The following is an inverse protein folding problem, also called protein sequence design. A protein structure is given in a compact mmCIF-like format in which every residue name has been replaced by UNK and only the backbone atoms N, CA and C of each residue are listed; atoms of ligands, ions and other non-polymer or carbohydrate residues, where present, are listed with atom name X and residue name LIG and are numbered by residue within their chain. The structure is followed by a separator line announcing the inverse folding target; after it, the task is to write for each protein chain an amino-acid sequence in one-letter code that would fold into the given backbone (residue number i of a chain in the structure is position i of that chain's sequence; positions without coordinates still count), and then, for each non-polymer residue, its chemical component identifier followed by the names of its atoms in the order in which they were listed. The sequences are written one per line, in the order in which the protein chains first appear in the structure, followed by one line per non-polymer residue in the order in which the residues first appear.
data_IF_381209871475
#
_entry.id   IF_381209871475
#
_cell.length_a   1.000
_cell.length_b   1.000
_cell.length_c   1.000
_cell.angle_alpha   90.00
_cell.angle_beta   90.00
_cell.angle_gamma   90.00
#
_symmetry.space_group_name_H-M   'P 1'
#
loop_
_entity.id
_entity.type
_entity.pdbx_description
1 polymer ?
#
# COMPACT_ATOMS: atom_id res chain seq x y z
N UNK A 1 9.42 0.41 -15.80
CA UNK A 1 9.38 -0.22 -15.00
C UNK A 1 10.65 -0.97 -14.63
N UNK A 2 10.98 -1.15 -13.58
CA UNK A 2 11.42 -2.04 -12.87
C UNK A 2 11.48 -3.17 -12.78
N UNK A 3 13.26 -3.67 -13.14
CA UNK A 3 13.18 -5.65 -12.79
C UNK A 3 11.88 -6.40 -11.52
N UNK A 4 11.66 -6.89 -11.44
CA UNK A 4 10.92 -7.79 -10.55
C UNK A 4 11.74 -8.53 -9.54
N UNK A 5 12.83 -8.89 -9.90
CA UNK A 5 13.95 -9.66 -8.78
C UNK A 5 15.09 -8.63 -8.37
N UNK A 6 15.00 -7.59 -9.12
CA UNK A 6 16.16 -6.84 -8.46
C UNK A 6 15.72 -5.97 -7.04
N UNK A 7 14.96 -5.68 -6.48
CA UNK A 7 14.34 -5.28 -5.34
C UNK A 7 14.34 -6.45 -4.26
N UNK A 8 14.20 -7.40 -4.59
CA UNK A 8 14.87 -8.96 -3.55
C UNK A 8 16.29 -8.99 -3.15
N UNK A 9 17.06 -7.86 -3.71
CA UNK A 9 18.75 -8.03 -3.98
C UNK A 9 18.77 -7.20 -2.73
N UNK A 10 18.26 -6.65 -2.18
CA UNK A 10 18.98 -5.41 -1.05
C UNK A 10 17.50 -5.37 0.24
N UNK A 11 17.89 -5.63 1.45
CA UNK A 11 16.96 -5.00 2.15
C UNK A 11 16.11 -4.07 2.57
N UNK A 12 14.93 -4.24 2.86
CA UNK A 12 14.38 -2.97 2.79
C UNK A 12 14.46 -1.67 3.73
N UNK A 13 15.34 -2.01 4.77
CA UNK A 13 15.85 -0.97 6.13
C UNK A 13 17.11 -0.01 5.60
N UNK A 14 17.64 -1.34 4.55
CA UNK A 14 18.85 -0.02 3.89
C UNK A 14 18.46 0.79 2.58
N UNK A 15 17.51 0.10 2.17
CA UNK A 15 17.02 0.80 1.14
C UNK A 15 16.49 2.10 1.63
N UNK A 16 15.57 2.12 2.57
CA UNK A 16 14.72 3.18 3.70
C UNK A 16 15.70 4.15 3.90
N UNK A 17 17.31 3.83 4.95
CA UNK A 17 18.05 4.29 5.11
C UNK A 17 19.00 4.95 4.39
N UNK A 18 19.22 4.95 3.27
CA UNK A 18 20.09 5.13 2.09
C UNK A 18 19.64 6.20 1.09
N UNK A 19 18.04 6.00 0.88
CA UNK A 19 17.53 6.76 -0.09
C UNK A 19 17.69 6.46 -1.49
N UNK A 20 17.59 4.44 -1.62
CA UNK A 20 18.36 4.05 -2.60
C UNK A 20 17.20 2.62 -3.07
N UNK A 21 17.24 2.32 -4.43
CA UNK A 21 16.38 1.27 -4.79
C UNK A 21 16.99 0.73 -6.09
N UNK A 22 16.91 -0.78 -5.76
CA UNK A 22 17.99 -1.90 -6.96
C UNK A 22 16.55 -1.57 -7.92
N UNK A 23 17.00 -0.78 -9.12
CA UNK A 23 15.83 -1.11 -9.90
C UNK A 23 15.89 -1.81 -10.87
N UNK A 24 17.13 -2.38 -11.74
CA UNK A 24 17.35 -3.32 -12.41
C UNK A 24 18.50 -4.45 -12.77
N UNK A 25 18.29 -5.06 -13.42
CA UNK A 25 19.74 -6.32 -13.84
C UNK A 25 19.86 -5.84 -14.85
N UNK A 26 21.40 -5.27 -15.33
CA UNK A 26 21.75 -5.86 -16.59
C UNK A 26 23.15 -6.96 -17.02
N UNK A 27 22.99 -7.92 -17.13
CA UNK A 27 24.08 -9.18 -16.87
C UNK A 27 24.69 -8.73 -15.51
N UNK A 28 25.68 -8.26 -14.97
CA UNK A 28 26.28 -8.62 -13.61
C UNK A 28 26.44 -7.74 -13.04
N UNK A 29 25.44 -6.57 -13.57
CA UNK A 29 25.39 -5.38 -12.79
C UNK A 29 24.54 -5.23 -12.59
N UNK A 30 23.93 -4.47 -10.95
CA UNK A 30 22.77 -4.36 -10.49
C UNK A 30 22.67 -2.52 -11.01
N UNK A 31 21.74 -1.78 -11.53
CA UNK A 31 21.40 -0.75 -11.42
C UNK A 31 20.57 -0.21 -10.17
N UNK A 32 21.28 0.66 -9.66
CA UNK A 32 21.15 1.04 -8.47
C UNK A 32 20.11 3.01 -8.15
N UNK A 33 19.36 2.84 -8.57
CA UNK A 33 18.67 4.41 -8.11
C UNK A 33 19.20 4.70 -6.66
N UNK A 34 19.73 6.02 -6.88
CA UNK A 34 19.67 6.97 -5.67
C UNK A 34 19.73 8.81 -5.48
N UNK A 35 19.76 9.37 -4.69
CA UNK A 35 19.70 10.68 -4.64
C UNK A 35 21.03 11.24 -4.87
N UNK A 36 21.87 10.76 -4.43
CA UNK A 36 23.48 11.06 -4.93
C UNK A 36 24.34 9.69 -4.73
N UNK A 37 24.62 9.83 -6.54
CA UNK A 37 25.84 8.86 -6.60
C UNK A 37 27.25 8.59 -6.22
N UNK A 38 27.16 10.02 -5.53
CA UNK A 38 28.79 10.07 -5.09
C UNK A 38 28.85 9.47 -3.53
N UNK A 39 27.70 8.99 -3.08
CA UNK A 39 27.60 8.40 -1.67
C UNK A 39 28.24 6.87 -1.46
N UNK A 40 29.45 7.16 -1.28
CA UNK A 40 30.22 5.78 -1.05
C UNK A 40 29.83 4.84 0.04
N UNK A 41 29.84 5.78 1.28
CA UNK A 41 28.69 5.00 2.42
C UNK A 41 28.03 3.46 1.61
N UNK A 42 27.12 4.28 1.25
CA UNK A 42 25.22 3.67 0.48
C UNK A 42 26.02 2.79 -0.41
N UNK A 43 27.10 2.86 -1.27
CA UNK A 43 27.10 2.31 -2.10
C UNK A 43 28.23 0.95 -1.54
N UNK A 44 28.46 1.34 -0.79
CA UNK A 44 29.68 0.41 0.04
C UNK A 44 28.71 -0.90 0.90
N UNK A 45 27.67 0.00 1.97
CA UNK A 45 26.89 -0.95 2.41
C UNK A 45 26.09 -1.82 1.32
N UNK A 46 25.59 -1.32 -0.02
CA UNK A 46 24.63 -1.91 -0.80
C UNK A 46 25.45 -3.44 -1.28
N UNK A 47 27.01 -2.92 -1.58
CA UNK A 47 27.81 -3.91 -2.05
C UNK A 47 27.85 -5.17 -0.58
N UNK A 48 28.54 -4.84 0.54
CA UNK A 48 28.27 -5.34 1.98
C UNK A 48 26.72 -6.77 1.80
N UNK A 49 26.33 -6.36 1.68
CA UNK A 49 24.71 -6.09 1.96
C UNK A 49 24.67 -7.59 0.97
N UNK A 50 24.91 -7.31 -0.99
CA UNK A 50 25.10 -8.37 -1.81
C UNK A 50 26.02 -9.26 -1.70
N UNK A 51 27.43 -9.23 -1.01
CA UNK A 51 28.46 -9.77 -0.61
C UNK A 51 27.81 -10.85 0.31
N UNK A 52 26.67 -10.79 1.65
CA UNK A 52 26.16 -11.65 2.70
C UNK A 52 25.46 -12.31 1.61
N UNK A 53 24.75 -12.56 0.97
CA UNK A 53 23.63 -13.09 0.04
C UNK A 53 24.63 -14.02 -0.39
N UNK A 54 25.79 -13.60 -0.89
CA UNK A 54 26.71 -14.47 -2.19
C UNK A 54 27.16 -14.37 -3.58
N UNK A 55 26.70 -12.73 -4.07
CA UNK A 55 25.90 -12.53 -4.90
C UNK A 55 26.84 -11.56 -5.23
N UNK A 56 27.45 -11.71 -6.47
CA UNK A 56 28.56 -10.63 -7.37
C UNK A 56 28.39 -9.91 -8.03
N UNK A 57 27.51 -8.89 -8.05
CA UNK A 57 26.92 -7.80 -8.57
C UNK A 57 28.24 -6.89 -8.84
N UNK A 58 28.29 -6.27 -9.63
CA UNK A 58 28.27 -4.69 -10.29
C UNK A 58 27.70 -3.85 -10.01
N UNK A 59 27.55 -2.75 -8.85
CA UNK A 59 26.48 -1.81 -8.70
C UNK A 59 26.49 -0.69 -9.20
N UNK A 60 26.08 -0.44 -10.26
CA UNK A 60 26.17 0.76 -11.30
C UNK A 60 25.34 2.24 -10.84
N UNK A 61 25.62 3.02 -9.96
CA UNK A 61 24.64 4.13 -9.25
C UNK A 61 23.90 4.95 -10.42
N UNK A 62 22.62 5.20 -10.46
CA UNK A 62 21.90 6.22 -11.19
C UNK A 62 20.99 7.18 -10.66
N UNK A 63 21.06 8.19 -10.89
CA UNK A 63 20.63 9.66 -10.40
C UNK A 63 19.05 9.30 -10.68
N UNK A 64 18.36 9.18 -9.10
CA UNK A 64 16.80 9.55 -9.36
C UNK A 64 16.28 10.75 -8.27
N UNK A 65 15.15 11.20 -8.18
CA UNK A 65 14.40 12.04 -7.38
C UNK A 65 14.30 11.04 -6.11
N UNK A 66 14.53 11.84 -5.07
CA UNK A 66 14.19 11.79 -3.83
C UNK A 66 12.53 10.52 -3.52
N UNK A 67 11.76 11.57 -4.08
CA UNK A 67 9.87 11.08 -4.03
C UNK A 67 9.99 9.72 -5.16
N UNK A 68 10.69 9.92 -5.49
CA UNK A 68 10.59 8.46 -6.98
C UNK A 68 11.43 6.98 -6.64
N UNK A 69 12.26 7.20 -5.51
CA UNK A 69 13.07 6.04 -4.90
C UNK A 69 11.86 5.85 -3.77
N UNK A 70 11.52 6.93 -2.73
CA UNK A 70 10.34 6.62 -1.92
C UNK A 70 9.60 5.69 -2.49
N UNK A 71 8.44 6.28 -3.51
CA UNK A 71 7.54 5.80 -4.07
C UNK A 71 8.05 3.70 -4.91
N UNK A 72 9.14 4.11 -4.95
CA UNK A 72 9.00 2.80 -5.69
C UNK A 72 9.90 1.54 -4.46
N UNK A 73 10.38 2.13 -3.16
CA UNK A 73 10.22 1.46 -1.86
C UNK A 73 9.40 0.89 -1.70
N UNK A 74 8.42 1.58 -1.28
CA UNK A 74 7.09 1.85 -1.01
C UNK A 74 5.96 0.88 -1.60
N UNK A 75 5.94 0.74 -2.98
CA UNK A 75 5.32 0.04 -3.83
C UNK A 75 6.03 -1.37 -4.69
N UNK A 76 7.10 -1.79 -4.18
CA UNK A 76 7.70 -2.55 -3.70
C UNK A 76 7.71 -3.88 -2.30
N UNK A 77 8.31 -3.13 -1.85
CA UNK A 77 8.97 -3.68 -0.59
C UNK A 77 7.09 -3.62 0.52
N UNK A 78 6.34 -2.71 0.65
CA UNK A 78 4.77 -2.94 0.91
C UNK A 78 4.15 -3.94 0.37
N UNK A 79 4.19 -4.66 -0.75
CA UNK A 79 3.35 -5.59 -1.40
C UNK A 79 4.18 -6.94 -1.18
N UNK A 80 5.96 -7.17 -0.61
CA UNK A 80 6.31 -8.08 -0.07
C UNK A 80 5.76 -8.21 1.31
N UNK A 81 5.55 -7.04 2.26
CA UNK A 81 5.19 -7.10 3.32
C UNK A 81 3.42 -7.33 3.64
N UNK A 82 2.42 -7.41 2.71
CA UNK A 82 1.62 -7.76 2.34
C UNK A 82 1.20 -9.76 2.05
N UNK A 83 2.60 -9.70 1.43
CA UNK A 83 2.77 -11.38 1.44
C UNK A 83 2.75 -12.16 2.66
N UNK A 84 3.82 -11.34 2.83
CA UNK A 84 4.37 -12.36 4.74
C UNK A 84 3.02 -12.57 5.23
N UNK A 85 2.22 -11.03 5.70
CA UNK A 85 1.09 -10.50 6.70
C UNK A 85 0.03 -11.91 6.20
N UNK A 86 0.23 -11.89 4.58
CA UNK A 86 -0.91 -12.92 4.18
C UNK A 86 -0.75 -14.49 4.23
N UNK A 87 0.66 -14.75 4.36
CA UNK A 87 0.70 -16.17 4.55
C UNK A 87 0.89 -16.07 6.32
N UNK A 88 0.89 -15.40 7.30
CA UNK A 88 1.02 -15.56 8.51
C UNK A 88 -0.53 -15.90 8.64
N UNK A 89 -1.45 -15.27 8.23
CA UNK A 89 -2.96 -15.29 8.18
C UNK A 89 -3.15 -17.01 7.88
N UNK A 90 -2.57 -17.72 6.83
CA UNK A 90 -2.83 -18.89 5.93
C UNK A 90 -1.86 -20.21 6.52
N UNK A 91 -0.49 -19.75 7.77
CA UNK A 91 0.02 -20.36 8.22
C UNK A 91 -0.99 -20.76 9.84
N UNK A 92 -1.12 -19.64 10.68
CA UNK A 92 -2.04 -19.70 11.79
C UNK A 92 -3.88 -20.73 11.04
N UNK A 93 -4.01 -20.19 10.09
CA UNK A 93 -5.08 -21.18 9.51
C UNK A 93 -5.00 -23.34 9.71
N UNK A 94 -3.45 -22.98 9.12
CA UNK A 94 -3.11 -24.53 9.28
C UNK A 94 -2.66 -25.30 10.52
N UNK A 95 -2.38 -24.35 11.50
CA UNK A 95 -1.73 -25.09 12.60
C UNK A 95 -2.66 -25.30 13.70
N UNK A 96 -4.40 -25.05 13.76
CA UNK A 96 -5.13 -25.09 14.67
C UNK A 96 -6.59 -25.97 14.14
N UNK A 97 -6.89 -27.05 14.57
CA UNK A 97 -7.76 -27.28 14.94
C UNK A 97 -8.79 -26.65 15.90
N UNK A 98 -9.66 -25.90 15.24
CA UNK A 98 -10.55 -24.73 15.97
C UNK A 98 -10.15 -23.81 16.04
N UNK A 99 -9.90 -22.46 15.67
CA UNK A 99 -9.47 -21.34 16.69
C UNK A 99 -10.90 -20.84 17.09
N UNK A 100 -10.79 -20.41 17.92
CA UNK A 100 -11.46 -19.73 18.86
C UNK A 100 -11.55 -18.39 18.29
N UNK A 101 -12.86 -17.47 17.68
CA UNK A 101 -13.19 -16.51 16.94
C UNK A 101 -12.35 -15.38 17.09
N UNK A 102 -11.47 -15.42 18.44
CA UNK A 102 -11.09 -14.15 18.97
C UNK A 102 -9.58 -13.48 19.30
N UNK A 103 -9.21 -14.91 18.57
CA UNK A 103 -7.10 -14.61 18.48
C UNK A 103 -6.78 -14.37 17.18
N UNK A 104 -7.48 -14.38 16.23
CA UNK A 104 -6.60 -13.88 15.31
C UNK A 104 -6.48 -12.61 15.16
N UNK A 105 -4.80 -12.43 15.33
CA UNK A 105 -3.78 -11.24 15.45
C UNK A 105 -4.20 -9.93 15.13
N UNK A 106 -5.18 -9.29 16.00
CA UNK A 106 -5.32 -7.94 15.55
C UNK A 106 -4.27 -7.26 14.94
N UNK A 107 -2.95 -7.09 15.70
CA UNK A 107 -1.98 -6.65 15.16
C UNK A 107 -1.79 -6.79 13.26
N UNK A 108 -2.23 -8.22 12.91
CA UNK A 108 -1.74 -8.11 11.53
C UNK A 108 -2.84 -7.67 10.76
N UNK A 109 -3.90 -8.30 10.94
CA UNK A 109 -5.24 -7.45 10.47
C UNK A 109 -5.24 -5.64 10.72
N UNK A 110 -4.61 -5.16 11.67
CA UNK A 110 -4.71 -3.86 11.81
C UNK A 110 -3.28 -3.21 10.53
N UNK A 111 -1.56 -3.85 10.61
CA UNK A 111 -1.09 -3.66 9.68
C UNK A 111 -1.59 -3.95 8.65
N UNK A 112 -2.13 -4.67 7.81
CA UNK A 112 -3.13 -5.01 6.66
C UNK A 112 -3.67 -4.09 6.09
N UNK A 113 -4.68 -3.54 6.98
CA UNK A 113 -5.37 -2.27 6.81
C UNK A 113 -4.79 -1.21 6.50
N UNK A 114 -4.13 -0.66 7.35
CA UNK A 114 -3.13 0.56 7.43
C UNK A 114 -1.90 0.65 5.97
N UNK A 115 -1.32 -0.95 5.92
CA UNK A 115 -0.83 -0.91 4.56
C UNK A 115 -1.69 -0.91 3.37
N UNK A 116 -3.00 -1.21 3.24
CA UNK A 116 -3.68 -1.05 2.08
C UNK A 116 -3.76 0.02 1.80
N UNK A 117 -4.18 1.50 3.29
CA UNK A 117 -4.73 2.61 3.19
C UNK A 117 -3.53 3.49 2.49
N UNK A 118 -2.54 3.05 3.24
CA UNK A 118 -1.34 3.74 2.54
C UNK A 118 -0.69 3.45 0.97
N UNK A 119 -1.14 2.46 0.71
CA UNK A 119 -1.30 2.42 -1.10
C UNK A 119 -1.98 2.95 -1.79
N UNK A 120 -3.36 2.66 -1.13
CA UNK A 120 -4.51 3.30 -2.17
C UNK A 120 -3.91 5.14 -2.10
N UNK A 121 -3.70 5.32 -1.26
CA UNK A 121 -2.72 7.04 -0.99
C UNK A 121 -2.17 7.41 -1.86
N UNK A 122 -0.91 6.28 -1.97
CA UNK A 122 0.31 6.51 -2.42
C UNK A 122 -0.46 6.19 -4.51
N UNK A 123 -1.27 5.83 -4.57
CA UNK A 123 -1.61 5.00 -5.80
C UNK A 123 -3.18 5.97 -6.44
N UNK A 124 -3.54 7.31 -5.81
CA UNK A 124 -4.31 8.08 -5.81
C UNK A 124 -5.94 7.49 -5.94
N UNK A 125 -5.73 5.95 -5.22
CA UNK A 125 -7.13 5.36 -5.53
C UNK A 125 -8.10 6.55 -4.46
N UNK A 126 -9.74 6.20 -5.08
CA UNK A 126 -10.59 6.57 -4.36
C UNK A 126 -11.12 5.98 -3.68
N UNK A 127 -11.12 4.66 -3.84
CA UNK A 127 -12.14 3.86 -3.05
C UNK A 127 -11.63 2.31 -2.73
N UNK A 128 -11.12 1.98 -1.39
CA UNK A 128 -10.84 0.55 -1.33
C UNK A 128 -11.83 -0.02 -0.76
N UNK A 129 -12.07 -1.42 -1.64
CA UNK A 129 -13.08 -2.48 -1.39
C UNK A 129 -12.45 -3.38 -0.66
N UNK A 130 -13.12 -4.13 0.23
CA UNK A 130 -12.99 -5.49 1.26
C UNK A 130 -13.81 -6.16 0.49
N UNK A 131 -13.76 -7.08 -0.11
CA UNK A 131 -15.24 -7.80 -0.45
C UNK A 131 -14.89 -9.50 -0.22
N UNK A 132 -15.69 -10.21 0.84
CA UNK A 132 -15.46 -11.61 0.80
C UNK A 132 -16.52 -11.83 -0.47
N UNK A 133 -15.78 -13.08 -0.51
CA UNK A 133 -15.72 -14.45 -1.55
C UNK A 133 -16.43 -15.96 -0.99
N UNK A 134 -16.35 -16.75 -1.49
CA UNK A 134 -16.65 -18.10 -1.71
C UNK A 134 -15.49 -18.61 -0.52
N UNK A 135 -14.61 -18.67 -0.85
CA UNK A 135 -13.29 -19.02 -0.40
C UNK A 135 -12.15 -17.87 0.20
N UNK A 136 -12.51 -16.66 -0.32
CA UNK A 136 -11.24 -15.93 0.16
C UNK A 136 -11.67 -14.36 0.33
N UNK A 137 -10.81 -13.61 0.63
CA UNK A 137 -11.72 -12.20 0.60
C UNK A 137 -10.65 -11.39 -0.66
N UNK A 138 -11.48 -10.71 -1.61
CA UNK A 138 -10.39 -10.01 -2.47
C UNK A 138 -10.22 -8.16 -1.84
N UNK A 139 -9.40 -7.95 -2.28
CA UNK A 139 -9.22 -6.43 -1.76
C UNK A 139 -9.14 -5.74 -3.23
N UNK A 140 -9.75 -4.78 -3.76
CA UNK A 140 -9.86 -4.08 -4.87
C UNK A 140 -9.57 -2.78 -4.67
N UNK A 141 -8.22 -2.15 -5.18
CA UNK A 141 -8.89 -0.31 -5.40
C UNK A 141 -9.23 0.23 -6.80
N UNK A 142 -9.56 1.26 -6.43
CA UNK A 142 -10.61 2.28 -7.10
C UNK A 142 -9.50 3.39 -7.57
N UNK A 143 -8.67 3.17 -8.68
CA UNK A 143 -7.77 3.97 -9.70
C UNK A 143 -8.47 4.41 -10.70
N UNK A 144 -8.50 5.51 -11.32
CA UNK A 144 -8.96 6.13 -12.00
C UNK A 144 -10.18 5.73 -12.46
N UNK A 145 -11.41 5.61 -12.04
CA UNK A 145 -12.32 5.06 -11.76
C UNK A 145 -12.44 3.69 -12.06
N UNK A 146 -11.59 2.63 -12.35
CA UNK A 146 -11.49 1.51 -12.38
C UNK A 146 -11.28 1.06 -11.31
N UNK A 147 -11.99 -0.05 -10.96
CA UNK A 147 -11.91 -1.41 -9.90
C UNK A 147 -10.24 -2.30 -10.63
N UNK A 148 -9.53 -2.27 -9.33
CA UNK A 148 -8.02 -2.74 -9.72
C UNK A 148 -8.29 -4.21 -8.89
N UNK A 149 -8.19 -5.10 -9.01
CA UNK A 149 -7.32 -6.30 -7.95
C UNK A 149 -6.15 -5.98 -7.18
N UNK A 150 -6.21 -5.86 -5.84
CA UNK A 150 -4.90 -5.81 -5.43
C UNK A 150 -4.13 -6.74 -4.85
N UNK A 151 -4.38 -7.47 -3.42
CA UNK A 151 -4.75 -8.08 -2.69
C UNK A 151 -5.65 -9.35 -2.42
N UNK A 152 -5.71 -10.41 -2.02
CA UNK A 152 -6.55 -11.61 -1.55
C UNK A 152 -5.63 -12.18 -0.79
N UNK A 153 -7.02 -12.18 0.18
CA UNK A 153 -6.48 -12.88 1.36
C UNK A 153 -7.17 -13.98 1.85
N UNK A 154 -7.11 -14.96 2.78
CA UNK A 154 -7.93 -16.25 3.51
C UNK A 154 -8.87 -16.28 3.87
N UNK A 155 -10.02 -16.62 3.58
CA UNK A 155 -11.33 -16.44 4.23
C UNK A 155 -11.32 -15.61 5.89
N UNK A 156 -10.59 -16.73 6.87
CA UNK A 156 -10.73 -16.33 7.96
C UNK A 156 -10.12 -15.16 8.51
N UNK A 157 -9.29 -14.60 7.42
CA UNK A 157 -8.92 -13.04 8.25
C UNK A 157 -10.15 -12.10 8.30
N UNK A 158 -11.56 -12.29 7.22
CA UNK A 158 -12.16 -11.52 6.87
C UNK A 158 -13.08 -10.52 8.27
N UNK A 159 -13.20 -11.39 9.29
CA UNK A 159 -13.70 -10.70 10.85
C UNK A 159 -12.58 -9.78 11.35
N UNK A 160 -11.04 -10.30 11.01
CA UNK A 160 -10.52 -9.48 12.06
C UNK A 160 -10.13 -8.29 11.28
N UNK A 161 -10.29 -7.99 9.71
CA UNK A 161 -9.87 -6.97 8.67
C UNK A 161 -11.33 -6.24 8.90
N UNK A 162 -12.48 -6.36 8.77
CA UNK A 162 -13.56 -5.94 8.94
C UNK A 162 -14.09 -5.09 10.82
N UNK A 163 -13.61 -6.25 11.72
CA UNK A 163 -13.17 -5.15 12.98
C UNK A 163 -12.49 -4.39 13.03
N UNK A 164 -11.23 -4.52 12.26
CA UNK A 164 -10.62 -3.24 12.56
C UNK A 164 -10.82 -2.19 12.08
N UNK A 165 -11.57 -2.39 10.48
CA UNK A 165 -12.54 -1.02 9.56
C UNK A 165 -13.32 -0.64 10.60
N UNK A 166 -13.99 -1.31 11.25
CA UNK A 166 -15.14 -0.96 12.08
C UNK A 166 -14.83 -0.10 13.16
N UNK A 167 -13.70 -0.24 13.57
CA UNK A 167 -13.15 0.17 15.15
C UNK A 167 -12.59 1.56 14.70
N UNK A 168 -11.55 1.74 13.72
CA UNK A 168 -11.12 2.77 13.17
C UNK A 168 -12.76 3.75 12.80
N UNK A 169 -13.83 3.15 12.61
CA UNK A 169 -14.55 4.05 11.93
C UNK A 169 -15.54 4.34 13.19
N UNK A 170 -15.57 3.79 14.71
CA UNK A 170 -16.05 3.94 15.49
C UNK A 170 -17.66 3.40 15.59
N UNK A 171 -17.45 2.10 14.26
CA UNK A 171 -18.76 1.42 14.04
C UNK A 171 -18.83 0.29 15.27
N UNK A 172 -20.12 -0.47 15.11
CA UNK A 172 -20.80 -1.76 16.19
C UNK A 172 -19.96 -3.04 15.58
N UNK A 173 -19.03 -3.05 16.33
CA UNK A 173 -18.39 -4.85 15.87
C UNK A 173 -19.21 -5.72 16.33
N UNK A 174 -20.06 -5.82 17.10
CA UNK A 174 -21.03 -6.47 17.22
C UNK A 174 -22.05 -6.63 16.18
N UNK A 175 -22.60 -5.85 15.64
CA UNK A 175 -23.50 -5.67 14.55
C UNK A 175 -23.03 -5.90 12.89
N UNK A 176 -23.55 -7.18 12.57
CA UNK A 176 -22.88 -7.97 11.06
C UNK A 176 -23.86 -7.74 10.37
N UNK A 177 -25.64 -7.60 10.47
CA UNK A 177 -26.43 -7.76 9.63
C UNK A 177 -26.87 -6.71 9.10
N UNK A 178 -27.07 -5.84 10.03
CA UNK A 178 -27.28 -4.31 9.30
C UNK A 178 -25.62 -3.55 8.87
N UNK A 179 -26.44 -2.65 7.21
CA UNK A 179 -25.40 -1.64 7.05
C UNK A 179 -25.13 -0.62 7.90
N UNK A 180 -23.63 -0.29 8.09
CA UNK A 180 -23.10 0.76 8.84
C UNK A 180 -22.11 1.90 8.16
N UNK A 181 -22.07 2.97 8.67
CA UNK A 181 -21.53 4.23 7.59
C UNK A 181 -21.08 4.89 9.19
N UNK A 182 -19.81 4.88 8.90
CA UNK A 182 -18.34 6.02 9.89
C UNK A 182 -17.67 6.96 8.92
N UNK A 183 -17.12 7.46 9.97
CA UNK A 183 -15.93 8.51 9.28
C UNK A 183 -14.70 8.61 10.29
N UNK A 184 -13.68 8.91 9.70
CA UNK A 184 -12.41 8.85 10.20
C UNK A 184 -11.41 9.52 9.79
N UNK A 185 -10.77 10.30 10.21
CA UNK A 185 -9.25 11.19 9.67
C UNK A 185 -7.83 10.35 10.05
N UNK A 186 -8.09 9.69 9.03
CA UNK A 186 -6.40 8.75 8.98
C UNK A 186 -5.15 9.44 8.91
N UNK A 187 -4.38 9.54 9.89
CA UNK A 187 -2.97 10.13 9.99
C UNK A 187 -1.80 9.31 10.25
N UNK A 188 -0.87 8.65 9.71
CA UNK A 188 0.15 8.05 9.32
C UNK A 188 1.41 8.93 8.92
N UNK A 189 2.52 9.26 9.09
CA UNK A 189 3.63 10.24 8.59
C UNK A 189 2.93 10.93 7.90
N UNK A 190 3.26 10.88 6.34
CA UNK A 190 3.14 11.85 5.22
C UNK A 190 1.27 12.04 4.92
N UNK A 191 0.63 10.98 5.18
CA UNK A 191 -0.52 10.52 5.15
C UNK A 191 -1.21 11.29 5.86
N UNK A 192 -2.37 12.43 5.04
CA UNK A 192 -3.24 13.03 6.42
C UNK A 192 -4.70 13.14 5.26
N UNK A 193 -5.49 12.17 5.37
CA UNK A 193 -6.46 11.68 4.53
C UNK A 193 -8.14 11.60 5.41
N UNK A 194 -9.08 12.00 5.00
CA UNK A 194 -10.25 11.53 5.29
C UNK A 194 -10.80 10.69 4.91
N UNK A 195 -11.59 9.43 5.54
CA UNK A 195 -11.85 8.24 5.20
C UNK A 195 -13.51 8.55 5.80
N UNK A 196 -14.36 8.05 4.72
CA UNK A 196 -15.62 7.53 5.17
C UNK A 196 -15.97 5.65 4.47
N UNK A 197 -16.50 5.53 5.72
CA UNK A 197 -16.31 3.82 5.97
C UNK A 197 -17.77 3.39 5.70
N UNK A 198 -17.77 2.13 5.03
CA UNK A 198 -19.40 1.83 4.72
C UNK A 198 -18.86 -0.22 4.96
N UNK A 199 -19.73 -0.36 5.93
CA UNK A 199 -20.11 -1.80 5.87
C UNK A 199 -21.37 -2.02 5.31
N UNK A 200 -21.22 -3.68 4.65
CA UNK A 200 -22.57 -4.21 4.26
C UNK A 200 -22.59 -5.77 4.07
N UNK A 201 -23.54 -6.34 4.93
CA UNK A 201 -23.99 -8.03 5.05
C UNK A 201 -23.72 -8.07 3.41
N UNK A 202 -23.30 -9.16 3.18
CA UNK A 202 -23.11 -10.10 1.74
C UNK A 202 -23.55 -11.33 2.08
N UNK A 203 -23.61 -12.26 1.39
CA UNK A 203 -23.47 -13.53 1.08
C UNK A 203 -22.63 -14.73 2.15
N UNK A 204 -21.78 -13.96 2.11
CA UNK A 204 -20.39 -14.01 1.85
C UNK A 204 -19.55 -13.54 3.24
N UNK A 205 -20.24 -12.86 4.04
CA UNK A 205 -20.14 -12.03 5.22
C UNK A 205 -20.03 -10.63 4.99
N UNK A 206 -19.28 -9.80 6.19
CA UNK A 206 -19.15 -8.24 5.90
C UNK A 206 -18.58 -8.11 4.47
N UNK A 207 -19.03 -6.94 3.62
CA UNK A 207 -18.27 -6.51 2.97
C UNK A 207 -17.92 -5.02 3.93
N UNK A 208 -16.74 -4.49 3.36
CA UNK A 208 -15.97 -2.90 3.54
C UNK A 208 -15.55 -1.99 2.72
N UNK A 209 -16.01 -1.13 2.05
CA UNK A 209 -16.02 0.10 1.07
C UNK A 209 -15.09 1.69 2.18
N UNK A 210 -13.95 1.87 1.87
CA UNK A 210 -13.37 2.57 2.61
C UNK A 210 -13.23 3.75 1.00
N UNK A 211 -13.98 5.20 1.32
CA UNK A 211 -13.61 6.39 0.27
C UNK A 211 -12.75 7.00 0.83
N UNK A 212 -11.59 7.11 0.21
CA UNK A 212 -10.71 8.53 0.48
C UNK A 212 -11.15 10.25 -0.09
N UNK A 213 -11.04 10.38 0.95
CA UNK A 213 -11.23 12.26 0.55
C UNK A 213 -10.17 12.94 0.63
N UNK A 214 -9.67 13.59 -0.38
CA UNK A 214 -8.69 14.45 -0.51
C UNK A 214 -9.07 15.85 0.14
N UNK A 215 -7.84 16.33 0.88
CA UNK A 215 -8.73 18.06 1.43
C UNK A 215 -8.62 18.72 0.23
N UNK A 216 -9.17 19.92 0.77
CA UNK A 216 -9.41 20.76 -0.03
C UNK A 216 -8.13 21.70 -0.31
N UNK A 217 -7.19 21.71 0.46
CA UNK A 217 -5.97 21.93 -0.15
C UNK A 217 -5.09 21.33 -1.45
N UNK A 218 -6.03 19.63 -1.70
CA UNK A 218 -5.19 18.83 -2.71
C UNK A 218 -5.77 18.86 -4.24
N UNK A 219 -7.04 20.23 -4.05
CA UNK A 219 -7.53 20.49 -5.41
C UNK A 219 -6.86 21.69 -5.87
N UNK A 220 -6.31 20.99 -7.54
CA UNK A 220 -5.47 22.13 -7.79
C UNK A 220 -6.11 23.58 -8.00
N UNK A 221 -5.32 24.38 -8.16
CA UNK A 221 -6.33 25.41 -8.54
C UNK A 221 -6.49 25.69 -10.01
N UNK A 222 -7.37 26.85 -10.45
CA UNK A 222 -7.77 26.89 -11.64
C UNK A 222 -6.69 26.95 -12.52
N UNK A 223 -5.74 27.32 -12.24
CA UNK A 223 -4.57 27.70 -13.28
C UNK A 223 -3.73 26.23 -13.86
N UNK A 224 -3.98 25.09 -12.53
CA UNK A 224 -3.46 24.49 -12.67
C UNK A 224 -4.10 23.04 -13.35
N UNK A 225 -5.29 23.42 -13.71
CA UNK A 225 -6.48 22.66 -14.86
C UNK A 225 -5.81 22.32 -16.54
N UNK A 226 -4.54 22.97 -16.63
CA UNK A 226 -4.24 22.93 -17.77
C UNK A 226 -5.05 23.74 -19.03
N UNK A 227 -5.92 24.97 -18.89
CA UNK A 227 -6.29 25.42 -19.50
C UNK A 227 -5.63 25.96 -21.29
N UNK A 228 -5.75 25.28 -22.12
CA UNK A 228 -5.05 26.48 -23.09
C UNK A 228 -5.51 28.38 -22.70
N UNK A 229 -4.66 29.15 -23.16
CA UNK A 229 -4.34 30.56 -22.71
C UNK A 229 -5.28 31.65 -23.39
N UNK A 230 -6.30 31.15 -24.16
CA UNK A 230 -7.11 31.47 -24.60
C UNK A 230 -8.76 31.46 -24.00
N UNK A 231 -8.39 29.99 -23.34
CA UNK A 231 -9.71 30.04 -22.96
C UNK A 231 -9.66 29.98 -21.17
N UNK A 232 -8.96 30.37 -20.83
CA UNK A 232 -8.21 30.85 -19.08
C UNK A 232 -8.71 31.74 -19.06
N UNK A 233 -8.25 33.26 -19.78
CA UNK A 233 -9.05 34.42 -19.74
C UNK A 233 -10.53 34.36 -20.27
N UNK A 234 -11.00 33.63 -21.30
CA UNK A 234 -12.43 33.73 -21.15
C UNK A 234 -12.82 32.91 -20.10
N UNK A 235 -12.55 31.68 -19.00
CA UNK A 235 -13.07 31.55 -17.95
C UNK A 235 -13.25 32.44 -17.01
N UNK A 236 -12.27 33.30 -16.57
CA UNK A 236 -12.16 33.96 -15.69
C UNK A 236 -12.79 35.53 -15.65
N UNK A 237 -13.71 35.67 -17.12
CA UNK A 237 -14.58 36.56 -17.12
C UNK A 237 -16.16 36.59 -16.98
N UNK A 238 -16.36 34.83 -16.08
CA UNK A 238 -17.50 34.55 -16.24
C UNK A 238 -17.63 34.54 -14.69
#
# INVERSE_FOLDING_TARGET
PPDPGAPLLLPEDLCRRYGVFPHRLEGNRLVLLMKDPRNILALDDVRLALKRKGLNYEVAPAVATEAAITKLIERFYGKAELSEIAKEFAKKQAEEEVPSPLELDESAAQKFVKQVIREAFLQDASDIHIEPRQNDVQVRLRIDGALRPYSTLPKGALNAVISVVKIMGGLNIAEKRLPQDGRVRYREGAIDVDLRLSTLPTVYGEKAVMRLLKKASDIPEIEDLGFAPGVFERFKEV
#
